data_IF_985796003671
#
_entry.id   IF_985796003671
#
_cell.length_a   1.000
_cell.length_b   1.000
_cell.length_c   1.000
_cell.angle_alpha   90.00
_cell.angle_beta   90.00
_cell.angle_gamma   90.00
#
_symmetry.space_group_name_H-M   'P 1'
#
loop_
_entity.id
_entity.type
_entity.pdbx_description
1 polymer ?
#
# COMPACT_ATOMS: atom_id res chain seq x y z
N UNK A 1 13.61 -3.62 11.76
CA UNK A 1 12.62 -2.72 12.64
C UNK A 1 13.28 -1.64 12.28
N UNK A 2 13.82 -1.26 11.93
CA UNK A 2 15.22 -0.18 11.67
C UNK A 2 14.68 0.86 10.54
N UNK A 3 14.13 0.18 9.36
CA UNK A 3 13.59 0.10 8.06
C UNK A 3 12.22 0.87 7.95
N UNK A 4 11.46 0.22 9.22
CA UNK A 4 9.90 0.69 9.02
C UNK A 4 9.99 2.33 9.98
N UNK A 5 10.72 1.94 10.93
CA UNK A 5 10.85 3.55 11.78
C UNK A 5 11.66 4.58 10.72
N UNK A 6 12.73 4.00 9.81
CA UNK A 6 12.88 5.28 8.82
C UNK A 6 12.01 5.54 7.42
N UNK A 7 11.05 4.92 7.36
CA UNK A 7 9.62 5.14 6.40
C UNK A 7 8.91 6.15 7.02
N UNK A 8 8.64 5.59 8.43
CA UNK A 8 7.62 6.23 9.14
C UNK A 8 8.23 7.63 9.49
N UNK A 9 9.26 7.97 10.09
CA UNK A 9 9.73 9.15 9.79
C UNK A 9 9.62 10.34 8.76
N UNK A 10 9.88 10.40 8.20
CA UNK A 10 9.36 11.44 6.16
C UNK A 10 7.81 11.94 6.64
N UNK A 11 7.17 10.55 6.72
CA UNK A 11 5.80 10.72 6.79
C UNK A 11 5.02 11.06 7.81
N UNK A 12 5.64 11.07 8.99
CA UNK A 12 5.39 12.11 10.29
C UNK A 12 5.90 13.67 10.37
N UNK A 13 7.60 13.83 9.81
CA UNK A 13 7.50 14.93 10.19
C UNK A 13 6.50 15.73 8.55
N UNK A 14 6.68 15.35 7.17
CA UNK A 14 5.80 16.06 6.58
C UNK A 14 4.19 15.91 7.36
N UNK A 15 3.30 15.75 8.09
CA UNK A 15 1.97 15.43 8.62
C UNK A 15 2.30 16.82 9.77
N UNK A 16 3.80 16.48 10.34
CA UNK A 16 3.42 17.88 11.26
C UNK A 16 3.64 19.40 10.89
N UNK A 17 4.61 19.14 9.64
CA UNK A 17 5.00 20.53 8.76
C UNK A 17 3.81 21.05 8.31
N UNK A 18 2.57 20.11 7.86
CA UNK A 18 1.09 20.46 7.26
C UNK A 18 0.53 21.01 7.93
N UNK A 19 0.36 20.47 9.23
CA UNK A 19 -0.51 20.49 10.47
C UNK A 19 -0.38 21.63 10.76
N UNK A 20 1.31 22.22 11.11
CA UNK A 20 1.70 23.46 11.73
C UNK A 20 1.53 24.51 11.17
N UNK A 21 1.44 24.50 9.28
CA UNK A 21 1.13 25.41 8.99
C UNK A 21 -0.70 25.71 8.22
N UNK A 22 -1.59 24.71 9.28
CA UNK A 22 -2.93 24.63 9.12
C UNK A 22 -3.34 25.39 10.47
N UNK A 23 -2.80 25.31 11.15
CA UNK A 23 -3.38 25.61 13.02
C UNK A 23 -2.35 26.88 13.59
N UNK A 24 -1.81 27.75 12.41
CA UNK A 24 -1.66 29.04 12.71
C UNK A 24 -2.46 30.09 12.63
N UNK A 25 -2.39 31.23 13.86
CA UNK A 25 -3.38 32.39 13.40
C UNK A 25 -3.10 33.20 12.19
N UNK A 26 -2.34 32.95 11.39
CA UNK A 26 -2.57 32.95 9.81
C UNK A 26 -1.85 32.00 8.91
N UNK A 27 -3.39 31.23 8.54
CA UNK A 27 -3.14 30.14 7.73
C UNK A 27 -2.14 30.46 6.39
N UNK A 28 -0.96 30.24 6.48
CA UNK A 28 0.01 30.42 4.92
C UNK A 28 -0.21 29.63 4.13
N UNK A 29 -1.33 28.37 3.92
CA UNK A 29 -2.04 27.01 2.70
C UNK A 29 -3.51 27.90 2.73
N UNK A 30 -3.81 28.26 1.80
CA UNK A 30 -5.56 28.41 0.81
C UNK A 30 -5.65 26.67 1.58
N UNK A 31 -7.21 26.39 1.27
CA UNK A 31 -7.49 25.18 1.67
C UNK A 31 -7.47 24.39 0.54
N UNK A 32 -7.80 24.67 -0.53
CA UNK A 32 -7.20 24.07 -2.11
C UNK A 32 -5.64 23.67 -2.30
N UNK A 33 -4.80 24.33 -1.54
CA UNK A 33 -3.46 23.76 -1.40
C UNK A 33 -3.36 23.07 -0.57
N UNK A 34 -3.58 22.80 0.78
CA UNK A 34 -3.39 22.12 2.12
C UNK A 34 -4.15 20.79 1.11
N UNK A 35 -5.19 20.55 0.97
CA UNK A 35 -5.90 19.32 0.39
C UNK A 35 -4.81 18.32 -1.16
N UNK A 36 -4.38 19.72 -1.68
CA UNK A 36 -3.27 18.78 -2.78
C UNK A 36 -1.96 18.23 -2.20
N UNK A 37 -1.52 18.70 -1.29
CA UNK A 37 -0.27 18.09 -0.84
C UNK A 37 -0.65 17.27 0.60
N UNK A 38 -1.79 17.31 0.53
CA UNK A 38 -2.44 15.73 1.68
C UNK A 38 -2.58 14.85 0.66
N UNK A 39 -3.19 15.20 -0.42
CA UNK A 39 -3.10 13.89 -1.33
C UNK A 39 -1.87 13.57 -2.34
N UNK A 40 -0.85 14.31 -2.22
CA UNK A 40 0.14 14.13 -2.51
C UNK A 40 0.92 13.16 -1.93
N UNK A 41 1.18 13.98 -0.23
CA UNK A 41 1.78 12.67 0.63
C UNK A 41 1.02 11.45 0.74
N UNK A 42 -0.54 11.33 1.18
CA UNK A 42 -0.83 10.12 0.72
C UNK A 42 -0.44 9.27 -0.12
N UNK A 43 -1.09 9.62 -1.46
CA UNK A 43 -0.41 9.14 -2.74
C UNK A 43 0.69 8.52 -2.91
N UNK A 44 1.99 9.34 -2.18
CA UNK A 44 3.66 9.12 -2.07
C UNK A 44 3.34 7.67 -1.20
N UNK A 45 3.31 7.97 0.04
CA UNK A 45 3.60 7.44 1.01
C UNK A 45 2.51 6.02 0.78
N UNK A 46 1.24 5.87 0.39
CA UNK A 46 0.50 4.79 0.30
C UNK A 46 0.67 4.24 -1.02
N UNK A 47 1.25 4.63 -1.89
CA UNK A 47 1.93 4.12 -3.24
C UNK A 47 3.28 3.68 -2.90
N UNK A 48 4.16 4.07 -2.18
CA UNK A 48 4.76 3.04 -1.67
C UNK A 48 5.32 2.03 -0.78
N UNK A 49 4.16 1.76 -0.02
CA UNK A 49 3.66 0.35 0.67
C UNK A 49 2.84 -0.43 -0.37
N UNK A 50 2.07 0.18 -1.14
CA UNK A 50 1.02 -0.11 -1.88
C UNK A 50 2.60 -0.98 -2.91
N UNK A 51 2.94 -0.28 -3.38
CA UNK A 51 3.98 -1.19 -4.58
C UNK A 51 5.48 -2.41 -3.94
N UNK A 52 5.53 -1.86 -2.69
CA UNK A 52 6.30 -3.17 -1.90
C UNK A 52 5.46 -4.41 -1.69
N UNK A 53 3.92 -4.31 -1.28
CA UNK A 53 2.95 -5.21 -1.39
C UNK A 53 2.67 -6.32 -2.61
N UNK A 54 2.97 -5.25 -3.56
CA UNK A 54 2.71 -6.07 -4.85
C UNK A 54 3.87 -6.91 -5.21
N UNK A 55 4.95 -6.32 -4.78
CA UNK A 55 6.36 -7.21 -5.08
C UNK A 55 6.30 -8.61 -5.01
N UNK A 56 5.60 -9.13 -3.84
CA UNK A 56 5.46 -10.40 -3.24
C UNK A 56 4.69 -11.46 -4.37
N UNK A 57 3.14 -11.15 -4.70
CA UNK A 57 2.88 -11.68 -5.44
C UNK A 57 3.76 -11.69 -6.53
N UNK A 58 4.25 -10.79 -7.43
CA UNK A 58 4.44 -11.11 -8.60
C UNK A 58 6.16 -11.55 -8.40
N UNK A 59 6.53 -11.69 -7.35
CA UNK A 59 7.96 -12.77 -6.96
C UNK A 59 7.39 -14.45 -7.16
N UNK A 60 6.69 -14.38 -6.75
CA UNK A 60 6.28 -15.60 -6.75
C UNK A 60 5.52 -16.35 -8.54
N UNK A 61 4.83 -15.09 -8.82
CA UNK A 61 4.36 -15.56 -10.15
C UNK A 61 5.59 -15.58 -11.01
N UNK A 62 6.60 -14.27 -11.20
CA UNK A 62 7.92 -14.52 -11.91
C UNK A 62 8.46 -15.83 -11.84
N UNK A 63 8.75 -16.40 -10.44
CA UNK A 63 9.67 -17.96 -10.10
C UNK A 63 9.09 -18.54 -11.10
N UNK A 64 7.56 -18.66 -11.19
CA UNK A 64 6.96 -19.90 -12.57
C UNK A 64 7.17 -19.30 -13.42
N UNK A 65 7.29 -18.47 -14.21
CA UNK A 65 6.73 -17.68 -15.54
C UNK A 65 8.12 -17.71 -16.16
N UNK A 66 9.43 -17.15 -15.43
CA UNK A 66 10.67 -16.88 -15.62
C UNK A 66 11.90 -17.65 -15.55
N UNK A 67 12.63 -18.37 -15.95
CA UNK A 67 13.26 -19.09 -15.46
C UNK A 67 15.06 -18.37 -16.00
N UNK A 68 15.60 -18.16 -14.67
CA UNK A 68 16.99 -17.77 -15.28
C UNK A 68 17.31 -16.12 -14.05
N UNK A 69 18.45 -15.49 -14.63
CA UNK A 69 19.05 -14.55 -14.36
C UNK A 69 18.06 -12.77 -14.48
N UNK A 70 17.58 -13.00 -15.53
CA UNK A 70 16.53 -11.71 -16.30
C UNK A 70 15.54 -11.09 -14.74
N UNK A 71 14.99 -11.96 -13.72
CA UNK A 71 14.17 -11.73 -12.59
C UNK A 71 14.59 -10.43 -12.00
N UNK A 72 15.81 -9.52 -11.31
CA UNK A 72 15.97 -8.57 -11.08
C UNK A 72 15.37 -7.70 -11.92
N UNK A 73 15.49 -7.68 -13.18
CA UNK A 73 15.33 -6.24 -13.58
C UNK A 73 13.91 -5.86 -14.07
N UNK A 74 12.80 -7.24 -14.05
CA UNK A 74 11.42 -6.94 -13.87
C UNK A 74 11.00 -6.02 -12.52
N UNK A 75 11.86 -6.73 -11.28
CA UNK A 75 11.29 -5.98 -9.87
C UNK A 75 11.28 -4.51 -9.94
N UNK A 76 12.09 -3.85 -10.11
CA UNK A 76 12.78 -2.50 -10.38
C UNK A 76 11.59 -2.08 -11.13
N UNK A 77 11.47 -2.46 -12.39
CA UNK A 77 10.34 -1.98 -13.06
C UNK A 77 8.93 -1.96 -12.59
N UNK A 78 8.89 -2.95 -11.54
CA UNK A 78 7.56 -3.61 -11.25
C UNK A 78 6.74 -2.56 -10.20
N UNK A 79 7.59 -2.27 -9.34
CA UNK A 79 7.68 -1.26 -8.09
C UNK A 79 7.77 0.06 -8.66
N UNK A 80 8.45 0.50 -9.20
CA UNK A 80 8.08 1.81 -9.99
C UNK A 80 6.51 1.59 -10.77
N UNK A 81 6.59 1.28 -11.53
CA UNK A 81 5.70 1.30 -12.20
C UNK A 81 3.92 1.50 -11.21
N UNK A 82 4.07 0.36 -10.06
CA UNK A 82 3.39 0.27 -9.18
C UNK A 82 3.05 1.71 -8.50
N UNK A 83 3.92 2.49 -8.10
CA UNK A 83 4.18 3.25 -7.12
C UNK A 83 4.01 4.65 -8.33
N UNK A 84 4.10 4.61 -9.24
CA UNK A 84 3.65 5.66 -10.16
C UNK A 84 2.34 5.58 -10.77
N UNK A 85 1.76 4.48 -10.85
CA UNK A 85 0.53 4.61 -11.30
C UNK A 85 -0.29 5.09 -10.16
N UNK A 86 -0.18 3.94 -8.60
CA UNK A 86 -1.11 4.48 -7.66
C UNK A 86 -0.82 6.42 -7.45
N UNK A 87 0.33 6.72 -7.21
CA UNK A 87 0.56 8.37 -7.31
C UNK A 87 -0.23 9.03 -8.18
N UNK A 88 -0.36 8.75 -9.25
CA UNK A 88 -1.14 9.01 -10.49
C UNK A 88 -3.00 9.10 -10.40
N UNK A 89 -3.20 8.02 -9.35
CA UNK A 89 -4.05 7.50 -9.64
C UNK A 89 -5.02 8.55 -7.61
N UNK A 90 -4.11 8.87 -6.78
CA UNK A 90 -3.90 9.34 -5.82
C UNK A 90 -4.16 10.91 -6.14
N UNK A 91 -3.77 11.74 -7.35
CA UNK A 91 -3.68 12.94 -7.78
C UNK A 91 -5.35 13.40 -8.55
N UNK A 92 -5.79 12.15 -8.85
CA UNK A 92 -7.37 12.39 -9.47
C UNK A 92 -8.29 12.16 -8.38
N UNK A 93 -7.70 11.27 -7.32
CA UNK A 93 -8.92 10.92 -6.38
C UNK A 93 -9.40 12.50 -5.54
N UNK A 94 -10.58 12.31 -5.45
CA UNK A 94 -11.00 13.97 -4.65
C UNK A 94 -11.46 13.51 -3.26
N UNK A 95 -11.42 12.03 -2.98
CA UNK A 95 -11.73 11.71 -1.46
C UNK A 95 -10.47 10.79 -0.82
N UNK A 96 -9.43 11.31 -0.61
CA UNK A 96 -8.45 10.99 0.40
C UNK A 96 -8.98 9.69 1.52
N UNK A 97 -9.96 9.85 2.37
CA UNK A 97 -10.09 9.01 2.69
C UNK A 97 -10.46 7.91 2.39
N UNK A 98 -10.98 7.81 1.07
CA UNK A 98 -11.88 6.59 0.42
C UNK A 98 -10.21 5.92 -0.59
N UNK A 99 -9.50 7.00 -0.68
CA UNK A 99 -8.29 6.63 -1.09
C UNK A 99 -6.87 5.64 -0.31
N UNK A 100 -7.41 6.33 0.35
CA UNK A 100 -6.68 5.39 1.85
C UNK A 100 -6.92 4.21 1.99
N UNK A 101 -8.56 3.90 2.20
CA UNK A 101 -9.37 2.82 2.46
C UNK A 101 -9.15 1.89 1.00
N UNK A 102 -9.16 2.16 -0.10
CA UNK A 102 -8.88 1.60 -1.30
C UNK A 102 -7.25 1.14 -1.05
N UNK A 103 -6.12 1.59 -0.43
CA UNK A 103 -4.86 1.57 -0.39
C UNK A 103 -4.65 0.51 0.82
N UNK A 104 -5.39 0.35 1.36
CA UNK A 104 -5.37 -1.00 2.63
C UNK A 104 -5.65 -1.94 1.98
N UNK A 105 -7.11 -2.11 1.34
CA UNK A 105 -7.72 -3.21 0.75
C UNK A 105 -7.21 -3.65 -0.07
N UNK A 106 -6.64 -3.34 -1.10
CA UNK A 106 -5.24 -3.63 -1.86
C UNK A 106 -3.84 -3.95 -1.27
N UNK A 107 -3.43 -3.55 -0.58
CA UNK A 107 -2.58 -4.10 0.49
C UNK A 107 -2.89 -5.32 1.07
N UNK A 108 -3.77 -5.43 1.48
CA UNK A 108 -4.60 -6.57 1.92
C UNK A 108 -4.76 -8.00 1.13
N UNK A 109 -5.25 -7.33 -0.10
CA UNK A 109 -5.71 -8.87 -0.98
C UNK A 109 -4.17 -9.00 -1.46
N UNK A 110 -3.28 -8.02 -1.44
CA UNK A 110 -2.22 -8.72 -2.95
C UNK A 110 -1.20 -9.64 -1.52
N UNK A 111 -1.10 -9.35 0.10
CA UNK A 111 -0.61 -9.94 0.93
C UNK A 111 -1.07 -10.92 0.79
N UNK A 112 -2.50 -10.78 1.26
CA UNK A 112 -3.52 -12.48 1.47
C UNK A 112 -3.34 -13.16 0.02
N UNK A 113 -2.83 -12.76 -0.67
CA UNK A 113 -2.69 -14.00 -2.37
C UNK A 113 -1.32 -14.43 -2.22
N UNK A 114 -0.32 -14.22 -1.86
CA UNK A 114 0.53 -15.15 -1.25
C UNK A 114 0.47 -16.01 -1.51
N UNK A 115 0.30 -16.34 0.13
CA UNK A 115 -0.54 -18.04 0.58
C UNK A 115 -0.63 -18.36 -0.65
N UNK A 116 -1.89 -18.76 -1.22
CA UNK A 116 -2.57 -19.53 -1.97
C UNK A 116 -1.89 -19.42 -3.43
N UNK A 117 -1.20 -18.19 -3.60
CA UNK A 117 -0.21 -18.19 -5.10
C UNK A 117 1.33 -18.97 -4.51
N UNK A 118 1.04 -19.00 -3.50
CA UNK A 118 2.94 -19.85 -3.34
C UNK A 118 2.57 -21.44 -2.96
N UNK A 119 1.02 -21.58 -2.34
CA UNK A 119 0.33 -23.28 -2.60
C UNK A 119 0.55 -23.45 -3.90
N UNK A 120 -0.02 -22.99 -4.66
CA UNK A 120 -0.43 -23.63 -6.12
C UNK A 120 0.48 -23.65 -6.58
N UNK A 121 1.30 -22.47 -6.85
CA UNK A 121 2.85 -22.20 -8.11
C UNK A 121 3.89 -22.51 -7.52
N UNK A 122 3.96 -22.61 -5.79
CA UNK A 122 5.24 -22.60 -5.40
C UNK A 122 5.42 -24.34 -5.20
N UNK A 123 6.68 -24.40 -5.53
CA UNK A 123 7.71 -25.85 -5.31
C UNK A 123 7.85 -26.22 -3.57
N UNK A 124 7.81 -24.76 -3.06
CA UNK A 124 7.78 -25.28 -1.70
C UNK A 124 6.92 -24.63 -1.01
N UNK A 125 5.34 -25.18 -0.57
CA UNK A 125 4.35 -25.08 -0.38
C UNK A 125 4.55 -25.19 1.50
N UNK A 126 3.64 -24.52 2.33
CA UNK A 126 3.40 -24.72 3.48
C UNK A 126 3.38 -26.21 4.01
N UNK A 127 2.75 -27.09 3.19
CA UNK A 127 2.10 -28.61 3.08
C UNK A 127 3.24 -28.89 3.22
N UNK A 128 4.49 -28.73 2.30
CA UNK A 128 5.93 -29.74 1.89
C UNK A 128 6.58 -28.98 2.00
N UNK A 129 6.93 -27.93 2.76
CA UNK A 129 8.07 -27.19 3.41
C UNK A 129 9.13 -27.79 3.84
N UNK A 130 10.21 -28.35 3.46
CA UNK A 130 11.62 -28.99 4.21
C UNK A 130 12.18 -27.64 4.89
N UNK A 131 11.59 -26.26 4.43
CA UNK A 131 12.54 -25.28 5.15
C UNK A 131 11.36 -24.21 6.10
N UNK A 132 11.21 -24.48 7.77
CA UNK A 132 10.52 -23.26 8.28
C UNK A 132 10.26 -22.54 7.89
N UNK A 133 11.34 -21.77 7.23
CA UNK A 133 11.90 -20.24 7.35
C UNK A 133 10.10 -19.94 5.84
N UNK A 134 10.03 -20.55 5.04
CA UNK A 134 8.83 -20.22 4.03
C UNK A 134 7.95 -20.31 4.58
N UNK A 135 7.88 -21.42 5.59
CA UNK A 135 6.33 -21.06 6.22
C UNK A 135 6.26 -20.38 7.18
N UNK A 136 6.99 -19.44 7.66
CA UNK A 136 7.10 -18.30 8.39
C UNK A 136 6.89 -17.22 7.88
N UNK A 137 7.52 -17.32 6.56
CA UNK A 137 7.35 -15.73 5.95
C UNK A 137 6.19 -15.82 5.35
N UNK A 138 5.02 -16.66 4.87
CA UNK A 138 3.99 -16.63 4.71
C UNK A 138 2.99 -16.78 5.47
N UNK A 139 3.15 -17.31 6.57
CA UNK A 139 2.44 -16.80 7.76
C UNK A 139 2.92 -15.28 8.32
N UNK A 140 3.47 -14.56 7.82
CA UNK A 140 3.79 -13.31 8.16
C UNK A 140 3.16 -12.44 7.51
N UNK A 141 2.93 -12.47 6.17
CA UNK A 141 2.13 -12.09 5.47
C UNK A 141 0.92 -12.04 5.67
N UNK A 142 0.31 -13.48 5.76
CA UNK A 142 -1.09 -13.33 5.96
C UNK A 142 -1.16 -12.52 7.25
N UNK A 143 -0.42 -12.74 8.14
CA UNK A 143 -1.14 -11.56 9.53
C UNK A 143 -0.76 -10.34 9.13
N UNK A 144 0.12 -9.95 8.35
CA UNK A 144 0.16 -8.22 8.29
C UNK A 144 -0.86 -8.14 7.31
N UNK A 145 -1.06 -9.05 6.38
CA UNK A 145 -2.52 -8.80 5.38
C UNK A 145 -4.02 -9.06 6.45
N UNK A 146 -4.10 -9.26 6.94
CA UNK A 146 -5.44 -9.41 7.61
C UNK A 146 -5.39 -8.11 8.82
N UNK A 147 -4.24 -7.38 9.34
CA UNK A 147 -4.00 -6.20 10.17
C UNK A 147 -4.35 -5.01 8.99
N UNK A 148 -3.82 -5.15 7.95
CA UNK A 148 -4.66 -3.85 7.00
C UNK A 148 -6.16 -4.18 6.32
N UNK A 149 -6.49 -5.36 6.35
CA UNK A 149 -8.09 -5.77 6.14
C UNK A 149 -8.77 -5.31 7.35
N UNK A 150 -7.75 -5.55 8.39
CA UNK A 150 -9.01 -4.70 9.65
C UNK A 150 -8.60 -3.56 9.82
N UNK A 151 -7.62 -2.76 9.57
CA UNK A 151 -7.60 -1.27 9.51
C UNK A 151 -8.67 -0.85 8.23
N UNK A 152 -8.90 -1.20 7.18
CA UNK A 152 -9.85 -0.93 6.26
C UNK A 152 -11.05 -1.11 6.86
N UNK A 153 -11.50 -2.08 7.32
CA UNK A 153 -12.72 -2.71 8.13
C UNK A 153 -12.95 -1.27 9.36
N UNK A 154 -12.28 -0.86 10.05
CA UNK A 154 -12.29 -0.11 11.28
C UNK A 154 -12.52 1.72 10.28
N UNK A 155 -12.06 1.59 9.22
CA UNK A 155 -11.71 3.13 8.64
C UNK A 155 -13.47 2.97 7.72
N UNK A 156 -14.07 3.87 8.42
CA UNK A 156 -15.53 4.64 7.92
C UNK A 156 -15.75 5.12 6.94
N UNK A 157 -16.43 5.05 5.69
CA UNK A 157 -16.52 5.47 4.37
C UNK A 157 -16.91 6.80 5.10
N UNK A 158 -16.67 8.04 4.32
CA UNK A 158 -17.10 9.28 4.93
C UNK A 158 -18.74 9.73 3.98
N UNK A 159 -19.47 9.45 5.25
CA UNK A 159 -20.98 9.63 4.77
C UNK A 159 -21.51 10.99 3.86
N UNK A 160 -20.57 12.00 3.85
CA UNK A 160 -21.16 13.11 2.74
C UNK A 160 -20.88 12.49 0.66
N UNK A 161 -19.77 11.83 0.79
CA UNK A 161 -19.62 11.14 -0.61
C UNK A 161 -20.77 9.82 -0.80
N UNK A 162 -21.47 9.12 0.36
CA UNK A 162 -22.34 8.19 -0.01
C UNK A 162 -23.63 9.33 -0.09
N UNK A 163 -24.06 10.67 0.38
CA UNK A 163 -25.16 10.81 0.24
C UNK A 163 -24.99 11.99 -1.31
N UNK A 164 -23.84 11.71 -1.84
CA UNK A 164 -23.59 12.73 -3.30
C UNK A 164 -24.23 11.34 -4.01
N UNK A 165 -23.41 10.05 -4.08
CA UNK A 165 -24.09 8.83 -4.97
C UNK A 165 -25.45 8.84 -4.49
N UNK A 166 -26.27 8.75 -3.66
CA UNK A 166 -27.78 8.76 -3.29
C UNK A 166 -28.43 9.60 -4.35
N UNK A 167 -27.37 10.78 -4.35
CA UNK A 167 -28.22 12.60 -5.10
C UNK A 167 -28.64 12.31 -6.81
N UNK A 168 -27.14 11.49 -7.52
CA UNK A 168 -27.01 11.40 -8.17
C UNK A 168 -27.97 10.37 -8.82
#
# INVERSE_FOLDING_TARGET
>A
MLGLACALMPLSGMMMWLAKRTRGSTPTLSAGAYARWNRFIIGSCGGLVLACCVLFPVQVLLNYAVAGAEHNAYFGAVFFYAWLVWLVIAAFWQNYKNYFRATLLLCALFLISVLPLNSVLGVNNIINANSTLVAFTDISFLIVGLAFLWGYLKTKPDAIALAEVKAA
#
